data_IF_198491098392
#
_entry.id   IF_198491098392
#
_cell.length_a   1.000
_cell.length_b   1.000
_cell.length_c   1.000
_cell.angle_alpha   90.00
_cell.angle_beta   90.00
_cell.angle_gamma   90.00
#
_symmetry.space_group_name_H-M   'P 1'
#
loop_
_entity.id
_entity.type
_entity.pdbx_description
1 polymer ?
#
# COMPACT_ATOMS: atom_id res chain seq x y z
N UNK A 1 -13.65 -5.74 1.31
CA UNK A 1 -13.65 -4.83 2.96
C UNK A 1 -13.20 -5.46 4.20
N UNK A 2 -13.00 -6.63 4.41
CA UNK A 2 -12.46 -7.28 6.24
C UNK A 2 -11.31 -6.91 6.41
N UNK A 3 -10.49 -7.03 5.22
CA UNK A 3 -8.67 -7.31 5.23
C UNK A 3 -8.37 -6.06 6.31
N UNK A 4 -8.96 -4.50 5.76
CA UNK A 4 -8.60 -3.20 5.90
C UNK A 4 -8.84 -3.19 7.38
N UNK A 5 -9.96 -3.88 8.04
CA UNK A 5 -10.50 -3.90 9.58
C UNK A 5 -8.95 -4.48 10.13
N UNK A 6 -8.83 -5.95 10.30
CA UNK A 6 -8.20 -6.55 10.77
C UNK A 6 -6.43 -6.41 10.93
N UNK A 7 -6.20 -5.17 9.53
CA UNK A 7 -4.48 -4.56 9.66
C UNK A 7 -4.61 -3.13 10.91
N UNK A 8 -5.78 -2.59 11.08
CA UNK A 8 -6.05 -1.96 11.87
C UNK A 8 -6.36 -1.70 13.21
N UNK A 9 -6.97 -3.10 13.42
CA UNK A 9 -7.16 -3.85 14.64
C UNK A 9 -6.16 -4.28 15.37
N UNK A 10 -5.09 -5.02 14.39
CA UNK A 10 -4.20 -5.36 14.83
C UNK A 10 -2.81 -4.36 15.32
N UNK A 11 -2.90 -3.06 14.15
CA UNK A 11 -1.51 -1.88 14.55
C UNK A 11 -2.11 -1.78 15.86
N UNK A 12 -3.50 -1.43 16.05
CA UNK A 12 -3.77 -0.63 17.63
C UNK A 12 -3.49 -1.73 18.65
N UNK A 13 -3.53 -2.96 18.90
CA UNK A 13 -3.37 -3.86 19.78
C UNK A 13 -2.63 -4.37 20.11
N UNK A 14 -1.15 -4.27 18.85
CA UNK A 14 0.34 -3.95 19.31
C UNK A 14 0.37 -3.41 19.71
N UNK A 15 -0.25 -1.80 19.63
CA UNK A 15 0.58 -0.38 19.70
C UNK A 15 0.07 -0.24 21.73
N UNK A 16 -1.05 -0.84 21.87
CA UNK A 16 -1.46 -0.66 23.30
C UNK A 16 -0.29 -2.08 24.40
N UNK A 17 -0.13 -2.77 23.41
CA UNK A 17 0.93 -3.96 23.88
C UNK A 17 1.90 -3.30 24.33
N UNK A 18 2.70 -2.81 23.51
CA UNK A 18 4.02 -2.09 23.89
C UNK A 18 3.83 -1.06 25.08
N UNK A 19 2.93 -0.28 24.61
CA UNK A 19 2.74 1.44 25.78
C UNK A 19 2.55 0.04 27.15
N UNK A 20 1.80 -1.21 27.15
CA UNK A 20 1.32 -1.75 28.41
C UNK A 20 2.78 -1.89 29.34
N UNK A 21 3.46 -2.37 28.38
CA UNK A 21 5.07 -3.04 28.88
C UNK A 21 5.85 -1.97 29.27
N UNK A 22 5.41 -1.13 28.81
CA UNK A 22 6.60 0.35 29.18
C UNK A 22 7.83 0.98 27.67
N UNK A 23 7.27 0.11 26.94
CA UNK A 23 8.15 0.26 26.05
C UNK A 23 7.86 1.50 24.91
N UNK A 24 8.66 2.09 24.51
CA UNK A 24 8.64 3.52 23.33
C UNK A 24 7.88 2.66 22.35
N UNK A 25 6.49 3.00 21.42
CA UNK A 25 6.28 2.64 19.84
C UNK A 25 7.39 3.14 19.53
N UNK A 26 7.80 2.66 18.51
CA UNK A 26 8.74 3.04 17.35
C UNK A 26 8.29 3.60 16.59
N UNK A 27 8.53 5.19 15.99
CA UNK A 27 7.84 5.37 15.05
C UNK A 27 7.83 5.34 13.67
N UNK A 28 8.59 4.28 13.36
CA UNK A 28 8.70 3.11 12.34
C UNK A 28 8.63 1.69 12.49
N UNK A 29 7.43 0.77 12.32
CA UNK A 29 7.82 -0.72 12.24
C UNK A 29 9.57 -0.94 11.87
N UNK A 30 10.48 -1.61 12.18
CA UNK A 30 11.48 -2.13 11.68
C UNK A 30 10.86 -3.75 11.00
N UNK A 31 10.10 -2.82 10.08
CA UNK A 31 9.54 -3.68 8.82
C UNK A 31 10.76 -4.03 7.62
N UNK A 32 11.95 -3.95 8.46
CA UNK A 32 13.63 -4.16 7.26
C UNK A 32 14.01 -5.83 7.41
N UNK A 33 13.26 -6.91 6.67
CA UNK A 33 14.04 -7.81 6.23
C UNK A 33 14.59 -7.40 4.78
N UNK A 34 15.53 -7.43 4.23
CA UNK A 34 16.16 -7.57 2.60
C UNK A 34 14.91 -7.56 1.86
N UNK A 35 14.76 -6.94 1.24
CA UNK A 35 13.28 -7.00 0.22
C UNK A 35 14.14 -7.89 -1.24
N UNK A 36 13.62 -9.26 -1.00
CA UNK A 36 13.65 -10.55 -1.81
C UNK A 36 12.93 -9.91 -3.42
N UNK A 37 14.02 -9.16 -4.24
CA UNK A 37 13.24 -8.91 -5.28
C UNK A 37 13.27 -9.94 -6.49
N UNK A 38 11.75 -10.20 -6.86
CA UNK A 38 11.74 -11.59 -7.49
C UNK A 38 12.65 -11.01 -8.90
N UNK A 39 13.64 -12.12 -9.22
CA UNK A 39 13.91 -12.01 -10.27
C UNK A 39 13.19 -11.30 -11.69
N UNK A 40 12.25 -11.95 -11.80
CA UNK A 40 11.44 -11.27 -13.02
C UNK A 40 10.08 -10.48 -12.48
N UNK A 41 10.48 -9.81 -11.55
CA UNK A 41 9.40 -8.22 -11.49
C UNK A 41 9.22 -7.20 -12.38
N UNK A 42 8.40 -6.58 -12.75
CA UNK A 42 8.16 -5.78 -13.25
C UNK A 42 8.94 -4.40 -13.39
N UNK A 43 9.03 -4.33 -11.44
CA UNK A 43 10.42 -2.73 -11.29
C UNK A 43 11.54 -3.32 -11.23
N UNK A 44 11.65 -4.38 -11.47
CA UNK A 44 13.52 -5.02 -11.84
C UNK A 44 13.54 -4.71 -13.67
N UNK A 45 12.53 -4.98 -14.19
CA UNK A 45 12.59 -4.87 -15.49
C UNK A 45 12.01 -3.14 -15.57
N UNK A 46 11.34 -2.22 -15.37
CA UNK A 46 11.77 -1.06 -15.42
C UNK A 46 12.92 -0.30 -14.80
N UNK A 47 13.78 -1.35 -14.43
CA UNK A 47 14.71 -0.55 -14.01
C UNK A 47 14.76 0.26 -12.54
N UNK A 48 13.63 -0.07 -11.74
CA UNK A 48 13.59 0.67 -10.11
C UNK A 48 14.68 0.62 -9.35
N UNK A 49 14.98 1.84 -8.58
CA UNK A 49 16.12 1.27 -7.47
C UNK A 49 15.12 1.19 -6.35
N UNK A 50 15.98 0.98 -5.21
CA UNK A 50 15.44 0.44 -3.79
C UNK A 50 14.19 1.38 -3.13
N UNK A 51 14.70 2.63 -3.87
CA UNK A 51 13.82 3.76 -3.13
C UNK A 51 12.75 4.06 -3.85
N UNK A 52 12.26 3.33 -5.08
CA UNK A 52 10.98 3.27 -5.81
C UNK A 52 11.04 4.77 -7.03
N UNK A 53 10.61 4.97 -7.57
CA UNK A 53 10.19 5.59 -8.78
C UNK A 53 10.15 7.41 -8.31
N UNK A 54 11.27 8.04 -8.55
CA UNK A 54 11.23 9.43 -8.16
C UNK A 54 10.82 10.30 -9.55
N UNK A 55 10.45 11.49 -9.38
CA UNK A 55 9.43 12.51 -10.32
C UNK A 55 11.20 12.56 -11.01
N UNK A 56 10.89 12.60 -12.37
CA UNK A 56 12.62 13.34 -13.30
C UNK A 56 13.04 12.35 -13.80
N UNK A 57 13.05 10.61 -12.82
CA UNK A 57 13.94 9.45 -12.89
C UNK A 57 13.60 8.89 -14.42
N UNK A 58 14.83 8.80 -15.07
CA UNK A 58 14.78 7.52 -16.11
C UNK A 58 13.93 6.01 -15.94
N UNK A 59 13.43 5.35 -16.66
CA UNK A 59 12.47 4.21 -16.07
C UNK A 59 12.40 3.16 -17.51
N UNK A 60 12.30 2.18 -17.95
CA UNK A 60 12.06 1.58 -19.06
C UNK A 60 10.91 1.35 -19.17
N UNK A 61 10.46 1.53 -20.77
CA UNK A 61 8.92 1.46 -20.88
C UNK A 61 8.27 0.11 -21.27
N UNK A 62 9.27 -1.01 -21.07
CA UNK A 62 8.70 -2.11 -21.84
C UNK A 62 7.52 -2.88 -21.77
N UNK A 63 6.80 -2.63 -20.50
CA UNK A 63 5.55 -3.44 -20.09
C UNK A 63 4.62 -2.19 -20.12
N UNK A 64 4.77 -1.01 -20.56
CA UNK A 64 3.94 0.53 -20.23
C UNK A 64 3.25 0.46 -21.54
N UNK A 65 1.45 1.07 -21.03
CA UNK A 65 0.63 1.03 -21.71
C UNK A 65 0.52 2.76 -22.10
N UNK A 66 0.53 2.75 -23.32
CA UNK A 66 0.19 4.47 -23.79
C UNK A 66 -0.98 4.71 -23.64
N UNK A 67 -1.51 5.96 -22.64
CA UNK A 67 -2.87 6.28 -22.04
C UNK A 67 -2.63 8.41 -22.72
N UNK A 68 -3.29 8.99 -21.88
CA UNK A 68 -3.87 10.07 -22.07
C UNK A 68 -4.20 10.18 -20.81
N UNK A 69 -4.24 11.39 -20.51
CA UNK A 69 -4.81 12.20 -19.17
C UNK A 69 -4.40 13.79 -19.40
N UNK A 70 -5.79 14.59 -18.33
CA UNK A 70 -5.71 15.83 -18.40
C UNK A 70 -5.52 16.26 -17.33
N UNK A 71 -4.79 16.82 -16.76
CA UNK A 71 -3.87 17.34 -15.32
C UNK A 71 -5.02 18.89 -14.92
N UNK A 72 -5.10 19.52 -16.20
CA UNK A 72 -5.72 20.91 -16.08
C UNK A 72 -6.90 20.49 -17.65
N UNK A 73 -8.10 21.84 -17.22
CA UNK A 73 -8.95 21.85 -18.16
C UNK A 73 -8.55 21.79 -19.72
N UNK A 74 -8.91 20.98 -20.80
CA UNK A 74 -8.01 21.43 -22.04
C UNK A 74 -6.81 21.04 -22.33
N UNK A 75 -5.54 20.64 -20.96
CA UNK A 75 -4.55 20.45 -21.88
C UNK A 75 -4.81 18.82 -21.78
N UNK A 76 -4.88 17.88 -22.39
CA UNK A 76 -4.77 16.44 -22.62
C UNK A 76 -3.11 16.12 -22.40
N UNK A 77 -2.45 15.53 -22.03
CA UNK A 77 -1.32 14.93 -22.43
C UNK A 77 -1.01 13.31 -22.53
N UNK A 78 -0.30 12.80 -23.63
CA UNK A 78 -0.13 11.34 -23.92
C UNK A 78 1.05 10.85 -22.61
N UNK A 79 0.55 10.14 -22.30
CA UNK A 79 1.83 8.92 -21.36
C UNK A 79 1.88 7.84 -21.50
N UNK A 80 2.77 7.41 -20.84
CA UNK A 80 3.09 5.57 -20.82
C UNK A 80 2.51 5.45 -19.15
N UNK A 81 1.66 4.75 -18.96
CA UNK A 81 0.73 4.27 -17.88
C UNK A 81 2.31 2.60 -17.17
N UNK A 82 2.43 2.51 -16.04
CA UNK A 82 2.73 1.53 -15.34
C UNK A 82 2.38 1.47 -13.93
N UNK A 83 2.20 0.35 -13.40
CA UNK A 83 2.12 -0.31 -12.31
C UNK A 83 3.34 -1.16 -12.01
N UNK A 84 4.23 -0.51 -10.83
CA UNK A 84 5.29 -1.13 -10.03
C UNK A 84 5.02 -1.88 -8.46
N UNK A 85 5.44 -2.58 -8.08
CA UNK A 85 5.51 -2.81 -6.96
C UNK A 85 7.20 -3.51 -6.71
N UNK A 86 7.27 -3.29 -5.16
CA UNK A 86 8.72 -3.81 -4.78
C UNK A 86 9.08 -3.77 -3.40
N UNK A 87 8.40 -5.05 -3.09
CA UNK A 87 8.75 -5.28 -1.75
C UNK A 87 7.22 -4.99 -1.07
N UNK A 88 6.86 -4.34 0.50
CA UNK A 88 5.44 -3.79 1.08
C UNK A 88 5.26 -2.14 -0.41
N UNK A 89 6.17 -2.08 -1.16
CA UNK A 89 5.61 -0.73 -1.68
C UNK A 89 5.38 -1.00 -3.02
N UNK A 90 4.29 -0.20 -3.68
CA UNK A 90 3.93 0.01 -4.62
C UNK A 90 3.53 1.19 -5.30
N UNK A 91 3.31 1.24 -6.66
CA UNK A 91 3.37 2.55 -7.38
C UNK A 91 2.26 2.26 -8.97
N UNK A 92 1.34 3.64 -8.68
CA UNK A 92 1.09 3.70 -10.53
C UNK A 92 2.22 4.79 -11.06
N UNK A 93 2.55 4.39 -12.24
CA UNK A 93 3.71 5.65 -12.60
C UNK A 93 3.19 5.99 -13.93
N UNK A 94 3.03 7.69 -13.98
CA UNK A 94 2.96 8.11 -15.43
C UNK A 94 4.21 8.68 -16.46
N UNK A 95 4.62 8.24 -17.38
CA UNK A 95 6.10 8.39 -17.65
C UNK A 95 6.22 8.78 -19.19
N UNK A 96 6.74 9.99 -19.34
CA UNK A 96 6.76 10.73 -20.60
C UNK A 96 8.04 10.10 -21.86
N UNK A 97 7.79 9.71 -22.87
CA UNK A 97 8.64 9.09 -23.55
C UNK A 97 9.78 10.02 -23.89
N UNK A 98 11.01 9.12 -24.01
CA UNK A 98 12.33 9.87 -24.13
C UNK A 98 12.18 10.42 -25.99
N UNK A 99 12.22 11.23 -26.93
CA UNK A 99 12.39 11.17 -28.61
C UNK A 99 13.79 10.43 -28.78
N UNK A 100 14.52 10.44 -27.80
CA UNK A 100 15.96 10.07 -27.80
C UNK A 100 16.80 8.80 -27.47
N UNK A 101 15.43 7.90 -27.02
CA UNK A 101 15.83 6.63 -26.54
C UNK A 101 14.68 6.17 -26.76
N UNK A 102 14.64 5.21 -27.30
CA UNK A 102 13.63 4.05 -27.33
C UNK A 102 13.27 3.42 -26.67
N UNK A 103 12.11 2.94 -26.06
CA UNK A 103 11.93 1.94 -24.99
C UNK A 103 12.38 2.84 -23.71
N UNK A 104 12.41 3.97 -22.99
CA UNK A 104 12.49 5.01 -22.17
C UNK A 104 11.86 5.83 -22.04
N UNK A 105 11.21 6.35 -20.59
CA UNK A 105 10.91 7.44 -20.32
C UNK A 105 11.44 8.10 -19.02
N UNK A 106 10.84 9.39 -18.91
CA UNK A 106 10.86 10.16 -17.51
C UNK A 106 9.85 10.07 -16.73
N UNK A 107 9.60 10.09 -15.44
CA UNK A 107 8.62 9.50 -14.11
C UNK A 107 8.00 10.93 -14.35
N UNK A 108 7.10 11.62 -14.60
CA UNK A 108 6.66 13.07 -14.09
C UNK A 108 5.48 12.45 -13.38
N UNK A 109 5.17 11.34 -12.82
CA UNK A 109 4.16 11.41 -11.47
C UNK A 109 4.49 10.03 -11.08
N UNK A 110 4.32 9.87 -9.88
CA UNK A 110 4.60 8.60 -9.30
C UNK A 110 3.39 8.61 -8.00
N UNK A 111 2.20 8.26 -8.28
CA UNK A 111 1.64 7.63 -6.95
C UNK A 111 1.54 6.23 -6.20
N UNK A 112 1.15 6.47 -4.67
CA UNK A 112 0.96 5.10 -4.33
C UNK A 112 -0.17 3.95 -4.86
N UNK A 113 -0.33 2.57 -5.24
CA UNK A 113 -0.54 1.37 -5.52
C UNK A 113 -1.96 1.22 -4.43
N UNK A 114 -1.67 1.21 -3.16
CA UNK A 114 -2.20 0.90 -2.73
C UNK A 114 -3.52 1.84 -2.42
N UNK A 115 -4.49 1.51 -2.36
CA UNK A 115 -5.78 2.28 -2.04
C UNK A 115 -6.20 2.69 -3.22
N UNK A 116 -5.64 2.78 -4.88
CA UNK A 116 -5.95 3.40 -5.79
C UNK A 116 -7.03 2.84 -6.32
N UNK A 117 -8.32 2.15 -5.94
CA UNK A 117 -8.99 1.78 -6.72
C UNK A 117 -9.56 1.23 -7.55
N UNK A 118 -9.00 0.91 -8.72
CA UNK A 118 -8.70 0.84 -10.18
C UNK A 118 -10.49 0.11 -10.66
N UNK A 119 -11.51 1.29 -11.52
CA UNK A 119 -12.16 0.84 -12.32
C UNK A 119 -12.57 1.23 -13.71
N UNK A 120 -12.77 0.61 -14.72
CA UNK A 120 -13.35 1.02 -15.77
C UNK A 120 -14.54 2.07 -15.51
N UNK A 121 -14.38 3.09 -16.76
CA UNK A 121 -15.92 3.87 -16.90
C UNK A 121 -17.06 2.98 -17.55
N UNK A 122 -18.33 2.91 -16.67
CA UNK A 122 -19.15 1.98 -17.15
C UNK A 122 -19.73 2.44 -18.81
N UNK A 123 -19.24 4.07 -19.32
CA UNK A 123 -19.85 4.59 -20.30
C UNK A 123 -18.73 4.12 -20.91
N UNK A 124 -17.70 4.20 -20.85
CA UNK A 124 -16.41 4.55 -21.42
C UNK A 124 -15.68 3.31 -21.34
N UNK A 125 -15.86 2.21 -22.14
CA UNK A 125 -14.42 0.91 -21.66
C UNK A 125 -13.42 1.42 -22.12
N UNK A 126 -12.81 2.45 -22.51
CA UNK A 126 -11.75 2.74 -22.82
C UNK A 126 -10.59 4.03 -21.52
N UNK A 127 -11.89 3.85 -20.43
CA UNK A 127 -11.33 4.91 -19.77
C UNK A 127 -11.12 4.25 -18.72
N UNK A 128 -10.18 4.39 -17.53
CA UNK A 128 -9.69 3.65 -16.32
C UNK A 128 -10.09 4.97 -15.33
N UNK A 129 -10.46 4.73 -14.11
CA UNK A 129 -10.54 5.75 -13.00
C UNK A 129 -9.61 4.83 -11.85
N UNK A 130 -8.98 5.89 -11.70
CA UNK A 130 -7.80 5.53 -9.95
C UNK A 130 -8.43 6.92 -9.05
N UNK A 131 -8.11 6.44 -7.67
CA UNK A 131 -8.10 7.05 -6.82
C UNK A 131 -6.84 7.40 -6.39
N UNK A 132 -6.13 8.61 -6.54
CA UNK A 132 -4.61 9.10 -6.18
C UNK A 132 -4.84 9.60 -4.63
N UNK A 133 -4.62 8.50 -3.53
CA UNK A 133 -4.10 9.33 -2.18
C UNK A 133 -2.94 10.07 -2.19
N UNK A 134 -2.86 10.58 -1.43
CA UNK A 134 -1.17 11.22 -0.86
C UNK A 134 -0.21 10.39 -0.25
N UNK A 135 0.74 9.92 -0.49
CA UNK A 135 1.95 8.95 -0.03
C UNK A 135 2.08 9.20 1.06
N UNK A 136 1.70 10.41 1.81
CA UNK A 136 1.63 10.97 3.46
C UNK A 136 0.65 11.00 3.98
N UNK A 137 0.14 10.15 5.03
CA UNK A 137 -0.80 10.64 6.45
C UNK A 137 -0.06 11.50 6.74
N UNK A 138 -0.31 12.53 7.22
CA UNK A 138 -0.01 13.43 7.79
C UNK A 138 0.83 12.91 9.07
N UNK A 139 2.03 12.78 9.08
CA UNK A 139 2.67 11.92 10.19
C UNK A 139 3.13 13.48 11.26
N UNK A 140 2.64 13.45 12.10
CA UNK A 140 2.20 14.55 13.35
C UNK A 140 3.69 15.36 14.03
N UNK A 141 4.88 14.43 13.10
CA UNK A 141 6.43 15.26 13.56
C UNK A 141 6.65 16.10 12.33
N UNK A 142 5.80 16.03 11.32
CA UNK A 142 6.33 16.89 9.78
C UNK A 142 6.62 19.06 10.44
N UNK A 143 6.01 18.83 11.29
CA UNK A 143 6.20 20.08 11.97
C UNK A 143 7.22 20.87 12.46
N UNK A 144 8.41 19.61 13.01
CA UNK A 144 9.57 19.76 13.51
C UNK A 144 10.85 20.04 12.31
N UNK A 145 10.92 19.13 11.45
CA UNK A 145 11.52 18.83 10.55
C UNK A 145 11.41 19.80 9.36
N UNK A 146 10.84 20.43 9.50
CA UNK A 146 10.67 21.33 8.15
C UNK A 146 11.40 22.75 8.67
N UNK A 147 11.21 22.86 9.87
CA UNK A 147 12.28 24.21 10.45
C UNK A 147 13.82 24.35 10.00
N UNK A 148 14.18 23.30 9.68
CA UNK A 148 15.58 22.89 9.78
C UNK A 148 16.62 22.76 8.08
N UNK A 149 15.84 22.62 7.19
CA UNK A 149 16.20 22.57 6.21
C UNK A 149 14.73 22.61 4.78
N UNK A 150 15.57 23.81 4.38
CA UNK A 150 14.61 24.52 3.21
C UNK A 150 14.65 23.03 2.00
N UNK A 151 13.02 22.94 2.15
CA UNK A 151 12.56 21.65 1.60
C UNK A 151 12.25 22.46 0.01
N UNK A 152 12.50 21.66 -1.10
CA UNK A 152 12.70 21.67 -2.31
C UNK A 152 10.91 21.32 -2.19
N UNK A 153 9.94 22.21 -2.93
CA UNK A 153 8.41 21.76 -3.12
C UNK A 153 8.03 20.47 -3.51
N UNK A 154 8.29 19.72 -3.32
CA UNK A 154 7.21 18.29 -3.56
C UNK A 154 6.10 18.65 -3.79
N UNK A 155 5.48 18.68 -4.94
CA UNK A 155 4.32 18.77 -5.40
C UNK A 155 3.48 17.96 -4.75
N UNK A 156 2.98 17.35 -3.23
CA UNK A 156 2.11 16.61 -2.71
C UNK A 156 1.16 16.36 -3.99
N UNK A 157 0.73 15.44 -4.38
CA UNK A 157 0.14 14.73 -5.63
C UNK A 157 -1.75 15.13 -4.25
N UNK A 158 -2.71 16.01 -4.33
CA UNK A 158 -3.76 16.28 -3.81
C UNK A 158 -4.57 15.00 -4.04
N UNK A 159 -5.35 14.37 -2.95
CA UNK A 159 -6.00 13.06 -3.37
C UNK A 159 -6.89 13.70 -4.12
N UNK A 160 -7.02 13.00 -5.27
CA UNK A 160 -6.76 13.13 -6.75
C UNK A 160 -8.08 11.59 -7.54
N UNK A 161 -8.63 12.31 -8.26
CA UNK A 161 -9.56 11.26 -9.16
C UNK A 161 -8.65 11.81 -10.42
N UNK A 162 -8.06 10.55 -10.67
CA UNK A 162 -7.24 10.27 -12.13
C UNK A 162 -8.10 9.53 -12.64
N UNK A 163 -8.42 10.16 -14.53
CA UNK A 163 -9.09 9.20 -15.53
C UNK A 163 -7.86 9.46 -16.59
N UNK A 164 -7.80 7.71 -16.83
CA UNK A 164 -6.93 7.58 -17.68
C UNK A 164 -7.64 7.33 -19.21
N UNK A 165 -7.59 7.58 -20.24
CA UNK A 165 -8.08 7.04 -21.73
C UNK A 165 -7.01 6.10 -22.36
N UNK A 166 -7.05 5.28 -22.84
CA UNK A 166 -6.43 3.80 -23.69
C UNK A 166 -6.61 4.11 -24.79
N UNK A 167 -6.23 3.81 -25.88
CA UNK A 167 -6.40 3.56 -27.26
C UNK A 167 -7.47 3.07 -27.44
N UNK A 168 -8.17 1.76 -26.49
CA UNK A 168 -8.06 0.71 -26.88
C UNK A 168 -9.25 -0.32 -25.38
N UNK A 169 -10.35 -0.68 -25.73
CA UNK A 169 -10.91 -1.61 -24.65
C UNK A 169 -9.35 -2.61 -24.08
N UNK A 170 -8.73 -3.15 -25.30
CA UNK A 170 -7.48 -4.18 -24.34
C UNK A 170 -6.56 -3.75 -24.11
N UNK A 171 -6.18 -2.47 -23.79
CA UNK A 171 -5.19 -1.72 -23.34
C UNK A 171 -5.50 -1.40 -22.29
N UNK A 172 -7.10 -0.66 -22.32
CA UNK A 172 -7.56 -0.19 -20.39
C UNK A 172 -7.39 -1.33 -19.77
N UNK A 173 -8.30 -3.21 -20.15
CA UNK A 173 -8.09 -4.06 -19.30
C UNK A 173 -6.82 -4.66 -18.92
N UNK A 174 -5.73 -4.27 -19.78
CA UNK A 174 -4.20 -4.71 -19.67
C UNK A 174 -3.87 -3.83 -18.56
N UNK A 175 -3.87 -2.43 -18.58
CA UNK A 175 -3.59 -1.41 -17.35
C UNK A 175 -4.31 -1.89 -16.43
N UNK A 176 -5.78 -2.23 -16.33
CA UNK A 176 -6.43 -2.79 -15.06
C UNK A 176 -5.68 -4.38 -14.56
N UNK A 177 -5.63 -5.17 -15.21
CA UNK A 177 -4.77 -6.55 -14.66
C UNK A 177 -3.33 -6.35 -14.53
N UNK A 178 -2.83 -5.02 -14.78
CA UNK A 178 -1.62 -4.84 -14.37
C UNK A 178 -1.38 -3.92 -12.90
N UNK A 179 -2.39 -3.11 -12.56
CA UNK A 179 -2.83 -2.98 -11.32
C UNK A 179 -3.14 -3.76 -10.23
N UNK A 180 -4.10 -4.99 -10.72
CA UNK A 180 -4.67 -5.70 -9.65
C UNK A 180 -3.17 -6.94 -9.40
N UNK A 181 -2.37 -7.20 -10.84
CA UNK A 181 -1.31 -8.22 -10.34
C UNK A 181 -0.10 -7.42 -9.55
N UNK A 182 0.08 -5.98 -9.69
CA UNK A 182 1.12 -5.39 -8.69
C UNK A 182 0.39 -5.04 -7.22
N UNK A 183 -0.97 -4.82 -7.06
CA UNK A 183 -1.43 -5.32 -5.83
C UNK A 183 -1.26 -6.52 -4.90
N UNK A 184 -1.66 -7.38 -5.63
CA UNK A 184 -1.57 -9.09 -4.64
C UNK A 184 -0.13 -9.22 -4.75
N UNK A 185 0.79 -8.63 -5.56
CA UNK A 185 2.33 -9.29 -4.85
C UNK A 185 2.39 -7.88 -3.85
N UNK A 186 2.15 -7.17 -3.68
CA UNK A 186 2.55 -5.90 -2.79
C UNK A 186 1.60 -6.62 -1.10
N UNK A 187 0.33 -6.64 -1.66
CA UNK A 187 -0.79 -7.93 -0.38
C UNK A 187 0.10 -9.18 -0.31
N UNK A 188 0.10 -9.64 -0.72
CA UNK A 188 1.80 -11.31 -0.27
C UNK A 188 2.55 -10.40 0.02
N UNK A 189 3.01 -10.07 -0.10
CA UNK A 189 4.58 -9.48 0.82
C UNK A 189 3.91 -8.85 2.11
N UNK A 190 3.13 -7.33 2.16
CA UNK A 190 2.96 -7.20 3.26
C UNK A 190 2.42 -8.45 4.45
N UNK A 191 1.59 -9.30 4.02
CA UNK A 191 0.53 -10.87 5.00
C UNK A 191 1.73 -11.16 5.33
N UNK A 192 2.86 -11.51 4.22
CA UNK A 192 4.31 -12.53 4.46
C UNK A 192 5.16 -11.76 5.77
N UNK A 193 5.48 -10.45 5.76
CA UNK A 193 5.65 -9.90 6.60
C UNK A 193 4.86 -9.62 8.18
N UNK A 194 3.76 -9.44 7.89
CA UNK A 194 2.71 -9.66 9.28
C UNK A 194 2.73 -10.76 9.36
N UNK A 195 2.50 -12.02 9.02
CA UNK A 195 2.46 -13.45 9.79
C UNK A 195 2.89 -13.50 10.63
N UNK A 196 4.48 -13.46 10.93
CA UNK A 196 4.80 -13.92 12.07
C UNK A 196 4.24 -13.28 13.23
N UNK A 197 4.09 -12.26 13.61
CA UNK A 197 2.97 -10.93 14.30
C UNK A 197 2.04 -11.61 14.43
N UNK A 198 1.16 -12.04 13.79
CA UNK A 198 0.10 -12.65 13.80
C UNK A 198 -0.26 -14.03 14.85
N UNK A 199 1.04 -14.74 14.31
CA UNK A 199 1.23 -16.27 15.07
C UNK A 199 1.17 -16.13 16.29
N UNK A 200 2.62 -14.95 16.93
CA UNK A 200 2.97 -14.63 17.86
C UNK A 200 1.51 -14.11 18.99
N UNK A 201 0.62 -13.46 18.73
CA UNK A 201 -0.50 -13.25 19.16
C UNK A 201 -1.23 -14.86 19.27
N UNK A 202 -1.18 -15.52 18.73
CA UNK A 202 -2.34 -16.74 18.77
C UNK A 202 -1.27 -17.51 19.70
N UNK A 203 -0.30 -17.42 20.12
CA UNK A 203 0.10 -18.03 21.11
C UNK A 203 0.71 -17.85 22.08
N UNK A 204 0.55 -16.17 22.17
CA UNK A 204 0.37 -15.72 23.44
C UNK A 204 -1.07 -15.54 24.29
N UNK A 205 -1.90 -15.68 23.74
CA UNK A 205 -3.40 -16.27 24.47
C UNK A 205 -3.49 -17.84 24.10
N UNK A 206 -2.93 -18.33 23.88
CA UNK A 206 -3.15 -19.89 24.20
C UNK A 206 -2.27 -20.47 25.26
N UNK A 207 -1.06 -18.92 25.82
CA UNK A 207 -0.24 -19.52 27.13
C UNK A 207 -0.96 -18.86 28.20
N UNK A 208 -2.33 -17.95 28.21
CA UNK A 208 -2.86 -17.76 29.08
C UNK A 208 -4.33 -18.24 29.75
N UNK A 209 -3.90 -19.43 29.76
CA UNK A 209 -5.48 -20.30 30.29
C UNK A 209 -5.86 -19.94 31.50
N UNK A 210 -6.27 -18.38 32.34
CA UNK A 210 -6.15 -18.35 33.21
C UNK A 210 -6.98 -17.10 33.60
N UNK A 211 -8.18 -17.17 32.34
CA UNK A 211 -9.48 -16.52 32.97
C UNK A 211 -10.77 -16.72 32.08
N UNK A 212 -11.37 -17.85 31.96
CA UNK A 212 -12.37 -18.36 31.57
C UNK A 212 -13.02 -19.26 32.66
N UNK A 213 -13.26 -19.64 33.59
CA UNK A 213 -14.43 -20.34 34.21
C UNK A 213 -14.58 -20.15 35.27
N UNK A 214 -15.06 -18.79 36.17
CA UNK A 214 -15.41 -19.08 37.42
C UNK A 214 -16.91 -19.43 37.15
N UNK A 215 -17.51 -20.44 36.89
CA UNK A 215 -19.18 -20.75 37.33
C UNK A 215 -19.09 -21.35 38.96
N UNK A 216 -19.51 -19.79 39.39
CA UNK A 216 -20.31 -19.94 40.52
C UNK A 216 -21.13 -21.23 41.02
N UNK A 217 -20.51 -21.91 41.83
CA UNK A 217 -21.59 -23.10 41.90
C UNK A 217 -21.94 -22.89 43.58
N UNK A 218 -22.68 -22.09 44.12
CA UNK A 218 -23.65 -22.20 44.96
C UNK A 218 -24.49 -22.87 44.78
N UNK A 219 -24.55 -23.86 45.99
CA UNK A 219 -26.04 -24.51 47.07
C UNK A 219 -25.48 -25.42 47.70
N UNK A 220 -25.88 -25.15 48.91
CA UNK A 220 -26.40 -26.02 49.89
C UNK A 220 -26.13 -27.20 50.29
N UNK A 221 -25.34 -27.21 51.08
CA UNK A 221 -24.61 -28.52 52.69
C UNK A 221 -26.45 -28.50 53.04
N UNK A 222 -27.05 -29.80 53.01
CA UNK A 222 -28.07 -29.87 53.79
C UNK A 222 -27.12 -31.30 55.00
N UNK A 223 -27.56 -30.83 56.18
CA UNK A 223 -27.07 -31.87 57.30
C UNK A 223 -27.82 -31.86 58.22
N UNK A 224 -29.09 -32.89 58.69
CA UNK A 224 -29.69 -33.48 59.67
C UNK A 224 -30.01 -35.10 59.80
N UNK A 225 -29.31 -35.48 60.75
CA UNK A 225 -29.68 -36.45 61.90
C UNK A 225 -30.34 -36.00 62.91
N UNK A 226 -30.90 -37.20 63.06
CA UNK A 226 -32.52 -37.32 64.25
C UNK A 226 -33.74 -37.44 63.89
N UNK A 227 -34.38 -38.51 64.47
CA UNK A 227 -34.43 -39.33 65.37
C UNK A 227 -34.44 -40.92 65.34
#
# INVERSE_FOLDING_TARGET
MENQNIVMVFVLLHQVQIFSIGGAVPDQPCIHPPVDIPEMSRAKTAGLDAFGPKQGAELKLADAVPCRISFERGKERQFCFLALSLGTSGWVVLAEELPLKQHCGVVRVAAPLAGCHPRIDDKHSRWLHLRIRPSTFPSIDTVKYAAAKGKPKTNALVDGRWTLAFRDEDSCKSALSMIIEELNLQSNEVERRLQPLLDLEMAVDLSNPSLSSQQVSSSRTTLSNSV
#
